data_IF_230421465205
#
_entry.id   IF_230421465205
#
_cell.length_a   1.000
_cell.length_b   1.000
_cell.length_c   1.000
_cell.angle_alpha   90.00
_cell.angle_beta   90.00
_cell.angle_gamma   90.00
#
_symmetry.space_group_name_H-M   'P 1'
#
loop_
_entity.id
_entity.type
_entity.pdbx_description
1 polymer ?
#
# COMPACT_ATOMS: atom_id res chain seq x y z
N UNK A 1 -6.57 18.51 -2.10
CA UNK A 1 -5.79 17.46 -1.73
C UNK A 1 -6.46 16.21 -1.95
N UNK A 2 -5.18 15.31 -1.78
CA UNK A 2 -6.01 14.12 -1.34
C UNK A 2 -5.71 13.79 0.46
N UNK A 3 -6.58 13.06 0.65
CA UNK A 3 -6.28 12.61 2.05
C UNK A 3 -6.28 11.06 2.39
N UNK A 4 -5.78 10.94 2.12
CA UNK A 4 -6.03 8.88 2.07
C UNK A 4 -5.98 8.61 3.16
N UNK A 5 -6.68 7.51 3.53
CA UNK A 5 -7.04 6.74 4.87
C UNK A 5 -6.46 4.95 5.24
N UNK A 6 -6.07 4.79 6.28
CA UNK A 6 -5.52 3.21 6.31
C UNK A 6 -6.36 2.40 5.99
N UNK A 7 -6.27 1.22 4.81
CA UNK A 7 -6.70 0.63 4.03
C UNK A 7 -7.21 1.06 3.06
N UNK A 8 -7.56 1.96 2.17
CA UNK A 8 -7.68 2.50 1.09
C UNK A 8 -6.69 1.86 0.08
N UNK A 9 -6.43 1.68 -1.27
CA UNK A 9 -6.23 1.41 -2.40
C UNK A 9 -5.92 2.51 -3.78
N UNK A 10 -4.89 3.44 -3.89
CA UNK A 10 -4.75 4.51 -4.51
C UNK A 10 -3.83 4.24 -5.83
N UNK A 11 -4.37 4.92 -6.83
CA UNK A 11 -2.47 4.99 -7.69
C UNK A 11 -2.00 5.88 -7.28
N UNK A 12 -0.51 5.32 -7.31
CA UNK A 12 0.69 5.96 -6.64
C UNK A 12 1.51 6.37 -7.85
N UNK A 13 2.24 7.44 -8.11
CA UNK A 13 3.07 7.66 -8.43
C UNK A 13 4.47 7.52 -8.00
N UNK A 14 5.53 5.96 -8.33
CA UNK A 14 6.50 5.83 -7.14
C UNK A 14 7.71 6.29 -7.71
N UNK A 15 7.55 7.10 -9.15
CA UNK A 15 8.96 7.45 -9.53
C UNK A 15 9.22 6.53 -10.71
N UNK A 16 10.20 7.38 -11.55
CA UNK A 16 10.39 7.25 -12.62
C UNK A 16 10.52 5.46 -13.19
N UNK A 17 11.15 4.74 -12.09
CA UNK A 17 11.96 3.10 -12.46
C UNK A 17 10.34 2.50 -11.89
N UNK A 18 9.66 2.75 -10.82
CA UNK A 18 8.78 2.14 -10.41
C UNK A 18 7.33 2.42 -10.96
N UNK A 19 7.34 3.42 -12.42
CA UNK A 19 6.09 4.23 -12.09
C UNK A 19 5.04 4.39 -11.88
N UNK A 20 3.97 4.29 -12.30
CA UNK A 20 2.22 4.01 -11.19
C UNK A 20 2.01 2.77 -10.84
N UNK A 21 1.41 2.61 -9.85
CA UNK A 21 1.51 1.43 -9.98
C UNK A 21 0.14 1.24 -8.71
N UNK A 22 -0.89 0.55 -8.18
CA UNK A 22 -1.66 0.45 -7.18
C UNK A 22 -1.08 0.02 -5.88
N UNK A 23 -1.37 1.05 -4.93
CA UNK A 23 -0.71 0.82 -3.23
C UNK A 23 -1.33 0.75 -2.83
N UNK A 24 -1.40 0.28 -1.26
CA UNK A 24 -2.37 0.15 0.10
C UNK A 24 -1.61 1.14 0.88
N UNK A 25 -2.55 2.01 1.26
CA UNK A 25 -2.50 2.51 2.27
C UNK A 25 -2.36 1.76 3.37
N UNK A 26 -1.37 2.39 4.41
CA UNK A 26 -0.53 1.10 5.21
C UNK A 26 -0.86 2.08 6.53
N UNK A 27 -0.54 3.09 6.28
CA UNK A 27 0.02 3.97 7.25
C UNK A 27 -1.83 4.60 8.25
N UNK A 28 -1.57 5.40 9.46
CA UNK A 28 -2.64 6.17 10.00
C UNK A 28 -2.60 7.47 9.19
N UNK A 29 -3.41 8.49 8.85
CA UNK A 29 -3.54 9.85 8.87
C UNK A 29 -2.37 10.20 9.65
N UNK A 30 -1.53 11.38 9.03
CA UNK A 30 -0.73 12.21 9.52
C UNK A 30 -1.47 13.47 10.30
N UNK A 31 -1.96 13.85 11.13
CA UNK A 31 -2.91 14.61 12.07
C UNK A 31 -2.40 15.53 13.17
N UNK A 32 -1.03 15.64 13.40
CA UNK A 32 -0.43 16.47 14.52
C UNK A 32 0.45 17.26 13.73
N UNK A 33 0.51 18.92 14.29
CA UNK A 33 0.88 20.06 13.96
C UNK A 33 2.71 19.85 13.49
N UNK A 34 3.06 18.74 14.14
CA UNK A 34 4.25 18.43 13.44
C UNK A 34 4.58 17.33 12.61
N UNK A 35 3.67 16.66 12.63
CA UNK A 35 3.99 15.33 11.98
C UNK A 35 4.32 15.95 10.28
N UNK A 36 5.27 14.93 10.05
CA UNK A 36 5.19 15.12 8.34
C UNK A 36 4.26 14.84 7.51
N UNK A 37 3.90 15.12 6.20
CA UNK A 37 2.53 15.23 5.45
C UNK A 37 3.52 13.80 4.65
N UNK A 38 3.09 12.71 5.45
CA UNK A 38 3.25 11.25 4.28
C UNK A 38 2.58 10.39 4.75
N UNK A 39 2.59 9.40 3.54
CA UNK A 39 1.66 8.59 4.02
C UNK A 39 2.46 7.08 3.43
N UNK A 40 2.35 5.91 4.27
CA UNK A 40 3.09 4.57 4.15
C UNK A 40 2.37 3.92 3.47
N UNK A 41 2.85 3.55 2.32
CA UNK A 41 2.28 2.55 1.09
C UNK A 41 2.67 1.52 1.12
N UNK A 42 2.31 0.05 0.58
CA UNK A 42 2.57 -1.22 0.07
C UNK A 42 1.83 -1.70 -1.37
N UNK A 43 2.87 -1.82 -2.47
CA UNK A 43 2.74 -1.98 -3.44
C UNK A 43 2.22 -2.75 -4.23
N UNK A 44 1.25 -3.01 -5.17
CA UNK A 44 0.90 -4.11 -5.66
C UNK A 44 1.82 -3.84 -6.96
N UNK A 45 1.25 -5.67 -7.68
CA UNK A 45 2.43 -6.04 -8.54
C UNK A 45 1.39 -7.20 -9.44
N UNK A 46 1.64 -7.04 -10.36
CA UNK A 46 0.77 -8.03 -11.07
C UNK A 46 1.94 -9.03 -11.36
N UNK A 47 3.39 -8.82 -10.89
CA UNK A 47 4.95 -9.68 -11.52
C UNK A 47 5.36 -10.87 -10.12
N UNK A 48 4.29 -11.61 -9.45
CA UNK A 48 4.60 -12.24 -8.57
C UNK A 48 5.94 -13.05 -8.66
N UNK A 49 6.96 -12.84 -7.60
CA UNK A 49 7.95 -13.71 -7.62
C UNK A 49 8.03 -15.14 -6.74
N UNK A 50 6.72 -15.19 -5.87
CA UNK A 50 6.40 -16.47 -5.18
C UNK A 50 7.05 -16.34 -3.93
N UNK A 51 7.61 -14.96 -3.41
CA UNK A 51 8.04 -14.49 -2.13
C UNK A 51 6.83 -14.80 -0.88
N UNK A 52 7.67 -15.21 0.49
CA UNK A 52 6.71 -15.28 0.98
C UNK A 52 6.52 -14.04 1.65
N UNK A 53 6.64 -12.63 1.51
CA UNK A 53 6.07 -11.65 1.82
C UNK A 53 5.16 -10.67 0.48
N UNK A 54 4.63 -11.66 -0.47
CA UNK A 54 3.46 -11.51 -0.73
C UNK A 54 2.02 -12.16 -0.92
N UNK A 55 1.12 -11.40 -1.03
CA UNK A 55 -0.15 -11.18 -0.31
C UNK A 55 -1.04 -11.24 -1.60
N UNK A 56 -1.71 -12.20 -2.35
CA UNK A 56 -2.83 -11.99 -2.87
C UNK A 56 -3.80 -11.61 -2.37
N UNK A 57 -4.50 -10.70 -2.99
CA UNK A 57 -5.91 -10.20 -2.50
C UNK A 57 -6.91 -9.77 -3.61
N UNK A 58 -7.50 -10.90 -3.90
CA UNK A 58 -8.43 -10.89 -5.19
C UNK A 58 -9.15 -9.13 -4.45
N UNK A 59 -9.62 -8.35 -5.90
CA UNK A 59 -10.17 -7.48 -5.52
C UNK A 59 -10.75 -6.85 -6.60
N UNK A 60 -12.01 -6.47 -6.66
CA UNK A 60 -12.40 -6.15 -8.04
C UNK A 60 -11.89 -5.02 -9.16
N UNK A 61 -11.68 -3.99 -8.17
CA UNK A 61 -10.41 -3.04 -8.67
C UNK A 61 -9.21 -2.93 -9.03
N UNK A 62 -8.48 -4.20 -8.55
CA UNK A 62 -7.17 -4.40 -8.78
C UNK A 62 -7.41 -5.99 -9.94
N UNK A 63 -6.17 -5.29 -11.05
CA UNK A 63 -5.47 -7.04 -11.71
C UNK A 63 -5.15 -8.42 -10.95
N UNK A 64 -4.89 -8.97 -10.90
CA UNK A 64 -4.23 -10.28 -10.20
C UNK A 64 -3.61 -10.19 -10.39
N UNK A 65 -3.05 -10.24 -9.21
CA UNK A 65 -1.32 -9.59 -8.40
C UNK A 65 -0.96 -9.83 -7.09
N UNK A 66 -0.34 -9.37 -6.19
CA UNK A 66 -0.15 -9.79 -4.71
C UNK A 66 -0.06 -8.33 -4.62
N UNK A 67 0.29 -7.79 -3.59
CA UNK A 67 0.92 -6.91 -2.54
C UNK A 67 2.28 -7.54 -2.15
N UNK A 68 3.27 -6.70 -2.26
CA UNK A 68 4.38 -7.04 -2.12
C UNK A 68 5.04 -6.13 -0.48
N UNK A 69 5.13 -7.18 0.46
CA UNK A 69 5.25 -6.42 1.66
C UNK A 69 6.76 -6.30 1.45
N UNK A 70 7.44 -6.07 0.74
CA UNK A 70 9.50 -5.45 0.78
C UNK A 70 8.97 -4.62 0.04
N UNK A 71 8.01 -4.01 -0.61
CA UNK A 71 8.40 -3.19 -1.84
C UNK A 71 6.93 -1.91 -0.46
N UNK A 72 7.52 -1.74 0.84
CA UNK A 72 6.43 -0.78 1.71
C UNK A 72 7.82 0.45 1.87
N UNK A 73 6.74 1.70 1.32
CA UNK A 73 7.41 2.65 1.30
C UNK A 73 6.68 4.18 1.55
N UNK A 74 7.45 5.06 2.05
CA UNK A 74 6.55 6.26 2.56
C UNK A 74 7.01 7.02 1.57
N UNK A 75 5.75 8.01 1.39
CA UNK A 75 5.59 9.59 0.24
C UNK A 75 5.06 10.36 0.28
N UNK A 76 5.15 11.48 0.18
CA UNK A 76 4.58 12.46 -0.39
C UNK A 76 2.76 12.25 -0.75
N UNK A 77 1.76 13.17 -0.27
CA UNK A 77 0.72 12.94 -0.57
C UNK A 77 0.82 13.71 -1.99
N UNK A 78 1.54 14.32 -2.73
CA UNK A 78 1.64 14.74 -3.71
C UNK A 78 1.47 13.75 -4.84
N UNK A 79 2.37 12.35 -4.72
CA UNK A 79 2.26 11.20 -5.30
C UNK A 79 0.74 10.24 -5.40
N UNK A 80 -0.17 10.86 -4.77
CA UNK A 80 -1.50 10.27 -4.91
C UNK A 80 -1.86 10.59 -6.24
N UNK A 81 -2.36 9.84 -6.80
CA UNK A 81 -2.93 10.21 -8.23
C UNK A 81 -4.71 9.89 -8.27
N UNK A 82 -4.98 8.65 -7.78
CA UNK A 82 -6.45 8.47 -7.54
C UNK A 82 -7.02 7.52 -6.62
N UNK A 83 -8.20 7.19 -6.11
CA UNK A 83 -8.38 5.78 -5.25
C UNK A 83 -8.89 5.09 -6.01
N UNK A 84 -8.73 4.23 -5.92
CA UNK A 84 -9.44 2.71 -6.72
C UNK A 84 -10.39 1.87 -5.53
N UNK A 85 -10.44 1.93 -4.61
CA UNK A 85 -11.08 1.35 -3.88
C UNK A 85 -10.68 0.87 -2.37
N UNK A 86 -11.22 0.34 -1.60
CA UNK A 86 -10.66 -0.15 0.12
C UNK A 86 -10.87 -1.27 0.21
N UNK A 87 -9.67 -2.27 1.15
CA UNK A 87 -9.59 -3.19 1.24
C UNK A 87 -10.58 -3.84 2.48
N UNK A 88 -11.10 -4.67 2.88
CA UNK A 88 -12.26 -5.49 3.50
C UNK A 88 -11.01 -5.68 4.90
N UNK A 89 -11.30 -5.28 6.00
CA UNK A 89 -10.99 -5.73 7.14
C UNK A 89 -10.38 -6.95 7.30
N UNK A 90 -10.68 -7.48 6.79
CA UNK A 90 -9.92 -9.70 6.84
C UNK A 90 -8.46 -9.16 5.58
N UNK A 91 -8.70 -8.47 4.75
CA UNK A 91 -7.78 -8.23 3.52
C UNK A 91 -6.49 -7.59 4.45
N UNK A 92 -6.95 -6.75 5.30
CA UNK A 92 -5.99 -5.46 5.48
C UNK A 92 -5.29 -6.06 6.67
N UNK A 93 -6.07 -7.17 7.67
CA UNK A 93 -5.26 -8.59 8.10
C UNK A 93 -4.27 -9.19 7.79
N UNK A 94 -4.58 -9.73 6.55
CA UNK A 94 -3.53 -10.58 5.92
C UNK A 94 -2.16 -9.80 5.25
N UNK A 95 -2.73 -8.43 4.82
CA UNK A 95 -1.48 -7.59 4.41
C UNK A 95 -0.82 -7.49 5.55
N UNK A 96 -1.46 -6.99 7.22
CA UNK A 96 -0.72 -6.80 8.01
C UNK A 96 0.34 -7.99 8.48
N UNK A 97 -0.10 -8.80 8.37
CA UNK A 97 0.16 -9.77 9.16
C UNK A 97 1.83 -10.19 8.36
N UNK A 98 1.65 -10.43 7.14
CA UNK A 98 3.10 -10.36 6.34
C UNK A 98 4.07 -9.23 6.21
N UNK A 99 3.42 -7.48 6.52
CA UNK A 99 4.42 -6.80 6.42
C UNK A 99 4.71 -7.00 8.49
N UNK A 100 4.31 -7.34 9.36
CA UNK A 100 4.75 -7.41 10.42
C UNK A 100 5.96 -8.36 10.57
N UNK A 101 5.54 -9.71 9.79
CA UNK A 101 6.79 -10.77 9.56
C UNK A 101 8.04 -9.98 8.73
N UNK A 102 8.02 -9.53 8.07
CA UNK A 102 8.83 -8.82 6.99
C UNK A 102 9.49 -7.49 8.23
N UNK A 103 9.20 -7.12 8.46
CA UNK A 103 9.16 -5.77 9.95
C UNK A 103 10.06 -6.74 10.66
N UNK A 104 10.14 -7.85 10.82
CA UNK A 104 10.66 -8.16 12.66
C UNK A 104 9.51 -7.57 13.62
N UNK A 105 8.00 -7.67 13.20
CA UNK A 105 7.29 -6.87 14.59
C UNK A 105 6.54 -7.97 15.02
N UNK A 106 6.02 -8.19 16.22
CA UNK A 106 5.45 -9.06 17.00
C UNK A 106 4.03 -8.78 16.98
#
# INVERSE_FOLDING_TARGET
MANPLRGEVWLVDLGMVAKIRPCLVFSVSAAGPNDRVLVTVVAHTTSARGSDFEVPVPARFLKLGVFDAQNIISIPHVRLVRRLGVLTSDQMDAVAAVVRKWLGLQ
#
